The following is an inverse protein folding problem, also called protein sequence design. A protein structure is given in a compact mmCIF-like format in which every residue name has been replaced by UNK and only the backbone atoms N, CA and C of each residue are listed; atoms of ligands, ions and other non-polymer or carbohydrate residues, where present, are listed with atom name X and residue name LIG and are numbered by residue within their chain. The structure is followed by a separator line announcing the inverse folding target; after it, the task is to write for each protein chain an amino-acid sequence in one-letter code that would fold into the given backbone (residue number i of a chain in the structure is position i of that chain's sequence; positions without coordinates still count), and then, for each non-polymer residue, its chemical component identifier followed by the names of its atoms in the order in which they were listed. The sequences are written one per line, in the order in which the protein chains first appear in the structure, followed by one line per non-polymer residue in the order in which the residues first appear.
data_IF_061452800700
#
_entry.id   IF_061452800700
#
_cell.length_a   1.000
_cell.length_b   1.000
_cell.length_c   1.000
_cell.angle_alpha   90.00
_cell.angle_beta   90.00
_cell.angle_gamma   90.00
#
_symmetry.space_group_name_H-M   'P 1'
#
loop_
_entity.id
_entity.type
_entity.pdbx_description
1 polymer ?
#
# COMPACT_ATOMS: atom_id res chain seq x y z
N UNK A 1 -2.70 6.74 31.98
CA UNK A 1 -2.78 7.04 30.43
C UNK A 1 -4.28 6.70 29.55
N UNK A 2 -4.87 7.91 28.80
CA UNK A 2 -5.95 7.73 28.68
C UNK A 2 -6.41 6.46 27.24
N UNK A 3 -7.29 5.61 27.51
CA UNK A 3 -7.71 4.80 26.62
C UNK A 3 -7.33 5.20 25.03
N UNK A 4 -8.13 6.44 24.63
CA UNK A 4 -7.58 7.18 23.66
C UNK A 4 -5.77 7.21 23.43
N UNK A 5 -5.16 7.54 24.25
CA UNK A 5 -4.14 7.80 23.89
C UNK A 5 -3.34 6.60 23.90
N UNK A 6 -3.61 5.15 24.00
CA UNK A 6 -3.26 3.86 23.85
C UNK A 6 -3.34 3.19 22.72
N UNK A 7 -4.65 3.38 22.45
CA UNK A 7 -5.75 3.49 20.80
C UNK A 7 -4.03 4.04 19.96
N UNK A 8 -4.03 5.59 20.02
CA UNK A 8 -2.85 6.17 19.18
C UNK A 8 -2.00 5.58 19.33
N UNK A 9 -1.27 5.17 20.17
CA UNK A 9 0.13 5.12 20.27
C UNK A 9 0.12 3.34 19.67
N UNK A 10 -1.01 2.64 19.30
CA UNK A 10 -0.83 1.38 19.20
C UNK A 10 -1.25 1.28 16.78
N UNK A 11 -2.40 2.78 17.00
CA UNK A 11 -2.23 3.19 15.74
C UNK A 11 -0.47 3.46 14.79
N UNK A 12 -0.18 3.92 15.59
CA UNK A 12 1.34 4.52 15.43
C UNK A 12 2.35 3.44 14.82
N UNK A 13 2.10 2.16 15.82
CA UNK A 13 2.37 1.34 15.79
C UNK A 13 2.27 0.16 14.54
N UNK A 14 1.44 -0.03 14.08
CA UNK A 14 0.35 -0.41 13.30
C UNK A 14 0.95 -0.11 11.84
N UNK A 15 0.83 1.22 11.70
CA UNK A 15 1.59 1.70 10.70
C UNK A 15 3.13 2.18 10.54
N UNK A 16 3.55 1.99 11.48
CA UNK A 16 4.94 1.95 11.70
C UNK A 16 5.20 0.17 10.95
N UNK A 17 5.04 -0.48 11.69
CA UNK A 17 5.56 -1.93 11.42
C UNK A 17 4.87 -2.30 10.06
N UNK A 18 3.56 -1.40 9.52
CA UNK A 18 3.39 -1.62 7.99
C UNK A 18 4.73 -0.86 7.27
N UNK A 19 4.97 0.40 7.57
CA UNK A 19 5.31 0.80 6.55
C UNK A 19 7.15 0.19 6.83
N UNK A 20 7.43 -0.41 7.67
CA UNK A 20 8.88 -1.31 7.12
C UNK A 20 8.79 -2.53 7.12
N UNK A 21 7.50 -3.51 7.22
CA UNK A 21 7.44 -4.65 6.20
C UNK A 21 7.15 -4.61 4.94
N UNK A 22 6.07 -3.65 4.56
CA UNK A 22 5.80 -3.21 3.07
C UNK A 22 6.64 -2.41 2.31
N UNK A 23 7.21 -2.04 3.40
CA UNK A 23 8.41 -0.93 2.72
C UNK A 23 9.21 -1.46 1.59
N UNK A 24 9.80 -2.68 2.43
CA UNK A 24 10.62 -3.72 1.30
C UNK A 24 10.03 -4.12 -0.04
N UNK A 25 8.54 -5.07 0.24
CA UNK A 25 7.54 -5.38 -0.86
C UNK A 25 7.81 -4.46 -1.99
N UNK A 26 7.06 -3.43 -1.60
CA UNK A 26 7.58 -2.54 -2.44
C UNK A 26 8.56 -1.89 -3.21
N UNK A 27 9.74 -1.91 -2.28
CA UNK A 27 11.05 -1.62 -3.05
C UNK A 27 11.29 -2.56 -3.77
N UNK A 28 11.24 -4.02 -3.70
CA UNK A 28 11.73 -5.24 -4.29
C UNK A 28 10.70 -5.21 -5.56
N UNK A 29 9.74 -4.74 -5.59
CA UNK A 29 8.80 -4.90 -6.79
C UNK A 29 8.70 -3.85 -7.22
N UNK A 30 8.61 -3.00 -7.09
CA UNK A 30 9.32 -1.40 -7.85
C UNK A 30 11.25 -1.41 -8.67
N UNK A 31 11.79 -2.31 -8.08
CA UNK A 31 13.24 -2.62 -8.40
C UNK A 31 13.05 -4.06 -9.66
N UNK A 32 12.30 -5.23 -9.87
CA UNK A 32 12.09 -6.00 -10.57
C UNK A 32 12.42 -6.29 -11.88
N UNK A 33 11.52 -4.90 -12.67
CA UNK A 33 11.99 -4.80 -13.81
C UNK A 33 13.26 -3.89 -14.47
N UNK A 34 13.83 -4.01 -13.49
CA UNK A 34 15.53 -3.09 -13.61
C UNK A 34 16.53 -3.66 -12.95
N UNK A 35 16.36 -4.33 -12.17
CA UNK A 35 17.37 -5.81 -11.46
C UNK A 35 17.74 -6.85 -12.04
N UNK A 36 16.60 -7.12 -12.10
CA UNK A 36 16.45 -8.84 -13.22
C UNK A 36 16.95 -8.71 -14.82
N UNK A 37 17.90 -9.53 -15.29
CA UNK A 37 18.19 -9.02 -16.80
C UNK A 37 18.03 -10.48 -17.26
N UNK A 38 17.37 -11.45 -16.39
CA UNK A 38 16.78 -12.92 -17.03
C UNK A 38 15.71 -12.78 -16.19
N UNK A 39 14.96 -14.34 -16.64
CA UNK A 39 13.75 -14.57 -16.12
C UNK A 39 14.17 -15.34 -14.60
N UNK A 40 15.17 -15.79 -14.40
CA UNK A 40 15.78 -16.49 -13.27
C UNK A 40 16.13 -15.31 -12.20
N UNK A 41 16.84 -14.68 -12.28
CA UNK A 41 17.12 -13.02 -11.70
C UNK A 41 15.49 -12.83 -11.05
N UNK A 42 14.95 -12.60 -11.78
CA UNK A 42 13.48 -11.93 -11.45
C UNK A 42 12.52 -12.96 -10.94
N UNK A 43 12.68 -14.16 -11.02
CA UNK A 43 12.30 -15.05 -9.82
C UNK A 43 12.66 -15.27 -8.49
N UNK A 44 14.20 -14.84 -8.35
CA UNK A 44 14.97 -15.06 -7.19
C UNK A 44 14.49 -13.75 -6.55
N UNK A 45 14.37 -12.60 -7.38
CA UNK A 45 13.96 -11.64 -6.82
C UNK A 45 12.74 -11.36 -5.94
N UNK A 46 11.61 -12.06 -6.61
CA UNK A 46 9.94 -12.13 -6.17
C UNK A 46 10.26 -13.18 -5.00
N UNK A 47 10.82 -14.14 -5.41
CA UNK A 47 11.21 -15.02 -4.04
C UNK A 47 11.50 -15.06 -2.80
N UNK A 48 12.24 -13.55 -2.83
CA UNK A 48 12.92 -13.29 -1.46
C UNK A 48 11.35 -12.79 -0.37
N UNK A 49 10.45 -12.25 -1.34
CA UNK A 49 9.30 -11.83 -0.60
C UNK A 49 8.01 -12.89 -0.44
N UNK A 50 7.97 -13.59 -1.32
CA UNK A 50 7.09 -14.61 -1.53
C UNK A 50 6.51 -15.39 -0.79
N UNK A 51 7.46 -15.70 0.32
CA UNK A 51 6.79 -16.33 1.92
C UNK A 51 5.98 -15.12 2.51
N UNK A 52 6.31 -13.85 2.33
CA UNK A 52 6.03 -12.89 3.95
C UNK A 52 4.86 -11.74 3.05
N UNK A 53 4.85 -11.46 1.91
CA UNK A 53 4.20 -10.31 1.61
C UNK A 53 3.02 -10.54 1.57
N UNK A 54 2.16 -11.30 1.54
CA UNK A 54 0.61 -11.00 1.93
C UNK A 54 0.56 -10.98 3.43
N UNK A 55 1.46 -11.15 4.23
CA UNK A 55 1.32 -11.26 5.44
C UNK A 55 1.54 -9.92 6.38
N UNK A 56 2.48 -9.01 5.39
CA UNK A 56 2.95 -7.87 5.75
C UNK A 56 1.45 -6.66 5.40
N UNK A 57 1.11 -7.07 4.31
CA UNK A 57 -0.07 -5.93 3.67
C UNK A 57 -1.40 -6.06 4.77
N UNK A 58 -1.29 -7.27 5.87
CA UNK A 58 -2.40 -7.35 6.66
C UNK A 58 -2.53 -6.45 7.48
N UNK A 59 -0.78 -5.51 7.93
CA UNK A 59 -0.61 -4.70 9.10
C UNK A 59 -1.03 -3.50 8.27
N UNK A 60 -1.37 -2.89 7.33
CA UNK A 60 -2.23 -1.98 6.71
C UNK A 60 -4.02 -2.15 6.84
N UNK A 61 -4.22 -3.30 6.41
CA UNK A 61 -5.57 -3.84 6.57
C UNK A 61 -5.93 -3.52 8.16
N UNK A 62 -5.27 -4.28 9.16
CA UNK A 62 -5.05 -3.94 10.97
C UNK A 62 -4.98 -2.62 10.91
N UNK A 63 -4.46 -1.72 10.26
CA UNK A 63 -4.00 -0.72 10.89
C UNK A 63 -5.40 0.87 10.57
N UNK A 64 -6.32 0.34 9.22
CA UNK A 64 -7.17 0.81 8.89
C UNK A 64 -8.54 0.10 9.80
N UNK A 65 -8.85 -1.07 10.16
CA UNK A 65 -9.59 -1.55 11.14
C UNK A 65 -9.50 -0.90 12.56
N UNK A 66 -8.31 -0.90 13.14
CA UNK A 66 -8.26 -0.15 13.98
C UNK A 66 -7.91 1.38 13.94
N UNK A 67 -8.06 2.15 12.76
CA UNK A 67 -8.73 3.74 12.82
C UNK A 67 -9.88 3.87 12.81
N UNK A 68 -10.68 2.75 11.89
CA UNK A 68 -12.38 2.38 11.86
C UNK A 68 -12.96 2.01 13.34
N UNK A 69 -12.64 1.28 14.34
CA UNK A 69 -12.87 0.87 15.73
C UNK A 69 -12.48 2.00 16.43
N UNK A 70 -11.64 3.00 16.40
CA UNK A 70 -11.03 4.00 17.77
C UNK A 70 -10.96 5.44 17.81
N UNK A 71 -10.91 5.61 16.00
CA UNK A 71 -11.18 6.96 15.36
C UNK A 71 -12.01 6.78 14.19
N UNK A 72 -13.22 6.74 14.60
CA UNK A 72 -14.24 6.58 13.28
C UNK A 72 -14.25 7.90 12.29
N UNK A 73 -14.12 8.85 12.79
CA UNK A 73 -14.03 10.30 12.35
C UNK A 73 -12.54 10.18 11.41
N UNK A 74 -11.80 9.87 12.00
CA UNK A 74 -10.51 10.01 11.23
C UNK A 74 -10.54 9.25 9.92
N UNK A 75 -10.97 7.73 10.42
CA UNK A 75 -11.35 6.85 9.40
C UNK A 75 -12.63 7.36 7.79
N UNK A 76 -13.25 7.80 8.38
CA UNK A 76 -14.42 8.79 7.72
C UNK A 76 -14.02 9.54 6.67
N UNK A 77 -13.36 10.04 7.28
CA UNK A 77 -13.11 11.67 6.66
C UNK A 77 -12.09 11.23 5.61
N UNK A 78 -10.96 10.79 6.26
CA UNK A 78 -9.63 9.96 5.22
C UNK A 78 -10.27 9.37 4.26
N UNK A 79 -11.04 8.30 3.97
CA UNK A 79 -11.87 7.74 3.12
C UNK A 79 -12.37 8.48 2.15
N UNK A 80 -13.47 9.15 2.16
CA UNK A 80 -14.16 10.21 2.00
C UNK A 80 -13.23 11.22 0.74
N UNK A 81 -12.39 11.57 1.94
CA UNK A 81 -11.56 13.14 1.45
C UNK A 81 -10.91 12.52 0.07
N UNK A 82 -9.98 11.16 0.64
CA UNK A 82 -8.69 11.28 -0.41
C UNK A 82 -8.91 9.62 -1.37
N UNK A 83 -10.93 9.99 -1.41
CA UNK A 83 -11.74 8.62 -1.82
C UNK A 83 -10.60 8.08 -3.44
N UNK A 84 -10.64 9.11 -4.25
CA UNK A 84 -10.02 8.85 -5.82
C UNK A 84 -8.34 8.15 -5.82
N UNK A 85 -7.73 8.59 -4.32
CA UNK A 85 -5.96 8.16 -4.08
C UNK A 85 -6.42 6.96 -3.84
N UNK A 86 -7.18 6.52 -2.62
CA UNK A 86 -7.47 5.15 -1.97
C UNK A 86 -8.19 3.84 -3.39
N UNK A 87 -8.62 4.68 -3.48
CA UNK A 87 -9.15 4.04 -4.90
C UNK A 87 -8.17 3.70 -5.81
N UNK A 88 -7.65 4.42 -6.83
CA UNK A 88 -5.96 3.82 -7.25
C UNK A 88 -5.21 3.15 -6.39
N UNK A 89 -5.15 3.24 -5.06
CA UNK A 89 -4.31 2.53 -4.29
C UNK A 89 -4.53 1.47 -4.28
N UNK A 90 -5.86 0.97 -3.88
CA UNK A 90 -6.71 -0.08 -4.35
C UNK A 90 -6.94 -1.26 -5.09
N UNK A 91 -6.66 -0.58 -6.28
CA UNK A 91 -6.69 -1.05 -7.71
C UNK A 91 -5.30 -2.00 -8.09
N UNK A 92 -4.39 -0.96 -7.61
CA UNK A 92 -3.14 -1.05 -7.62
C UNK A 92 -2.46 -2.09 -6.86
N UNK A 93 -2.62 -2.06 -5.61
CA UNK A 93 -3.19 -3.43 -4.05
C UNK A 93 -3.37 -5.46 -5.50
N UNK A 94 -4.51 -4.86 -5.67
CA UNK A 94 -5.16 -6.08 -6.49
C UNK A 94 -4.30 -6.57 -7.71
N UNK A 95 -4.18 -5.65 -8.47
CA UNK A 95 -2.87 -5.97 -9.70
C UNK A 95 -1.83 -6.62 -8.84
N UNK A 96 -1.06 -5.81 -8.02
CA UNK A 96 0.11 -6.67 -7.05
C UNK A 96 -0.31 -7.71 -6.87
N UNK A 97 -0.99 -8.23 -6.48
CA UNK A 97 -1.26 -9.78 -5.41
C UNK A 97 -1.40 -10.64 -6.79
N UNK A 98 -2.53 -10.04 -7.81
CA UNK A 98 -2.73 -10.79 -8.78
C UNK A 98 -1.32 -11.40 -9.74
N UNK A 99 -0.16 -10.14 -9.89
CA UNK A 99 0.60 -10.20 -10.65
C UNK A 99 1.56 -11.00 -10.01
N UNK A 100 1.40 -11.57 -8.47
CA UNK A 100 2.56 -12.65 -8.11
C UNK A 100 1.89 -14.18 -7.98
N UNK A 101 0.82 -13.62 -8.00
CA UNK A 101 0.56 -15.06 -8.71
C UNK A 101 0.03 -16.06 -9.96
N UNK A 102 0.21 -14.57 -10.79
CA UNK A 102 -0.27 -15.12 -12.36
C UNK A 102 1.24 -15.35 -12.73
N UNK A 103 2.11 -14.27 -12.87
CA UNK A 103 3.26 -14.74 -13.60
C UNK A 103 3.63 -15.50 -14.00
N UNK A 104 3.95 -16.85 -12.70
CA UNK A 104 4.04 -18.13 -13.03
C UNK A 104 3.22 -19.25 -13.91
N UNK A 105 2.24 -18.81 -13.88
CA UNK A 105 1.26 -19.99 -14.55
C UNK A 105 1.67 -20.27 -16.36
N UNK A 106 2.14 -19.28 -16.67
CA UNK A 106 2.51 -19.04 -18.10
C UNK A 106 4.39 -18.93 -18.55
N UNK A 107 4.20 -19.86 -19.17
CA UNK A 107 6.11 -19.53 -19.68
C UNK A 107 6.52 -18.39 -20.89
N UNK A 108 5.36 -18.24 -21.18
CA UNK A 108 4.99 -17.27 -22.44
C UNK A 108 6.35 -15.53 -21.67
N UNK A 109 7.08 -15.30 -22.38
CA UNK A 109 7.93 -14.37 -22.11
C UNK A 109 7.30 -13.28 -22.20
N UNK A 110 6.44 -13.02 -22.74
CA UNK A 110 5.49 -11.37 -23.14
C UNK A 110 4.77 -11.39 -21.71
N UNK A 111 4.00 -13.07 -21.53
CA UNK A 111 2.81 -12.93 -20.26
C UNK A 111 3.89 -12.59 -19.19
N UNK A 112 4.94 -13.15 -18.88
CA UNK A 112 6.16 -12.82 -17.67
C UNK A 112 6.31 -11.52 -17.58
N UNK A 113 6.80 -10.86 -19.15
CA UNK A 113 6.95 -9.37 -19.35
C UNK A 113 5.87 -8.60 -18.43
N UNK A 114 4.98 -8.94 -18.81
CA UNK A 114 3.29 -7.87 -18.51
C UNK A 114 3.18 -7.91 -17.02
N UNK A 115 3.28 -9.25 -16.57
CA UNK A 115 3.45 -9.40 -14.87
C UNK A 115 3.96 -8.94 -14.00
N UNK A 116 5.69 -8.72 -14.56
CA UNK A 116 7.00 -8.22 -14.42
C UNK A 116 6.26 -6.05 -14.28
N UNK A 117 5.88 -5.99 -15.07
CA UNK A 117 5.52 -4.46 -15.37
C UNK A 117 4.47 -4.17 -14.28
N UNK A 118 3.54 -5.25 -14.49
CA UNK A 118 2.29 -4.75 -13.27
C UNK A 118 2.39 -5.41 -11.99
N UNK A 119 3.72 -5.92 -11.04
CA UNK A 119 4.47 -6.06 -10.51
C UNK A 119 4.62 -4.32 -9.83
N UNK A 120 5.47 -3.86 -10.77
CA UNK A 120 6.21 -2.76 -10.83
C UNK A 120 5.29 -1.47 -10.53
N UNK A 121 4.12 -1.33 -11.13
CA UNK A 121 3.18 -0.44 -10.97
C UNK A 121 2.47 -0.49 -9.91
N UNK A 122 2.11 -1.51 -9.74
CA UNK A 122 1.18 -2.29 -8.18
C UNK A 122 1.65 -2.10 -6.85
N UNK A 123 3.15 -1.95 -7.18
CA UNK A 123 4.58 -1.39 -5.68
C UNK A 123 4.89 0.31 -5.94
N UNK A 124 4.73 0.73 -6.95
CA UNK A 124 5.38 2.08 -7.30
C UNK A 124 3.73 2.98 -6.76
N UNK A 125 2.41 3.03 -7.41
CA UNK A 125 1.56 3.72 -7.17
C UNK A 125 1.37 3.58 -5.72
N UNK A 126 1.01 3.12 -4.84
CA UNK A 126 0.99 2.89 -3.38
C UNK A 126 2.30 3.33 -2.54
N UNK A 127 3.22 3.34 -3.14
CA UNK A 127 4.38 3.68 -2.13
C UNK A 127 4.73 5.46 -2.40
N UNK A 128 3.90 5.76 -3.68
CA UNK A 128 3.71 7.29 -4.28
C UNK A 128 2.71 7.92 -3.21
N UNK A 129 1.92 7.39 -3.48
CA UNK A 129 0.22 7.70 -3.06
C UNK A 129 0.55 7.73 -1.55
N UNK A 130 0.56 6.65 -0.38
CA UNK A 130 1.26 6.62 0.73
C UNK A 130 2.08 8.13 1.04
N UNK A 131 2.81 8.49 0.22
CA UNK A 131 3.75 9.31 0.33
C UNK A 131 2.96 11.21 0.36
N UNK A 132 1.99 11.25 -0.48
CA UNK A 132 1.02 12.01 -0.60
C UNK A 132 -0.05 11.70 0.45
N UNK A 133 -0.13 10.97 0.78
CA UNK A 133 -1.59 10.88 1.64
C UNK A 133 -0.59 11.44 3.29
N UNK A 134 0.31 10.89 3.48
CA UNK A 134 1.33 11.54 5.06
C UNK A 134 1.52 12.81 5.04
N UNK A 135 2.09 13.55 3.67
CA UNK A 135 2.71 14.85 3.58
C UNK A 135 1.53 15.59 3.65
N UNK A 136 -0.20 15.28 2.89
CA UNK A 136 -1.28 16.41 3.45
C UNK A 136 -1.91 16.05 4.34
N UNK A 137 -1.51 15.30 5.16
CA UNK A 137 -1.97 15.19 6.48
C UNK A 137 -1.39 15.81 7.32
N UNK A 138 0.35 15.89 6.93
CA UNK A 138 1.08 17.08 7.96
C UNK A 138 0.57 18.18 7.55
N UNK A 139 0.41 18.59 6.02
CA UNK A 139 0.04 19.85 5.40
C UNK A 139 -1.41 20.69 6.39
N UNK A 140 -1.89 19.89 6.15
CA UNK A 140 -3.16 19.63 6.71
C UNK A 140 -4.50 20.03 5.57
N UNK A 141 -5.61 19.15 5.61
CA UNK A 141 -6.41 18.82 4.50
C UNK A 141 -7.43 19.54 5.13
N UNK A 142 -8.35 20.35 4.05
CA UNK A 142 -9.35 21.39 3.82
C UNK A 142 -10.70 20.64 4.31
N UNK A 143 -10.74 20.51 5.49
CA UNK A 143 -12.06 19.88 6.27
C UNK A 143 -12.90 20.81 6.92
N UNK A 144 -13.86 20.81 5.99
CA UNK A 144 -15.21 22.09 6.68
C UNK A 144 -15.81 21.11 8.05
N UNK A 145 -17.22 21.76 9.08
CA UNK A 145 -17.46 21.83 10.41
C UNK A 145 -17.83 20.40 10.28
N UNK A 146 -18.70 19.53 9.07
CA UNK A 146 -19.34 17.92 9.10
C UNK A 146 -17.78 17.39 9.08
N UNK A 147 -16.68 17.43 9.02
CA UNK A 147 -15.91 16.77 8.76
C UNK A 147 -15.91 16.32 7.42
N UNK A 148 -16.45 16.70 6.45
CA UNK A 148 -16.34 16.61 4.92
C UNK A 148 -15.17 17.33 4.59
N UNK A 149 -14.07 17.27 3.52
CA UNK A 149 -13.11 17.28 2.65
C UNK A 149 -13.98 18.31 1.98
N UNK A 150 -13.23 19.86 1.49
CA UNK A 150 -14.06 20.70 1.07
C UNK A 150 -12.90 21.44 0.07
N UNK A 151 -11.64 21.08 -0.06
CA UNK A 151 -10.46 21.33 -0.80
C UNK A 151 -11.03 21.12 -2.50
N UNK A 152 -10.62 22.38 -3.25
CA UNK A 152 -10.61 22.29 -4.40
C UNK A 152 -9.48 21.70 -5.20
N UNK A 153 -9.92 20.92 -6.47
CA UNK A 153 -8.54 20.30 -7.21
C UNK A 153 -7.65 21.40 -7.86
#
# INVERSE_FOLDING_TARGET
MELTMIWFVLVGVLFTGFFFLEGFDYGVGMLLPFLGKNDVERRIIINSIGPVWDGNEVWMLTAGGALFAAFPHVYATMFSGFYLALFIMLMALIVRAVAFEFRSKDESPLWRSTWDWMIFIGSAVPALLWGVAVTNLIKGVPINAKMQYAGTF
#
